data_IF_007002325074
#
_entry.id   IF_007002325074
#
_cell.length_a   1.000
_cell.length_b   1.000
_cell.length_c   1.000
_cell.angle_alpha   90.00
_cell.angle_beta   90.00
_cell.angle_gamma   90.00
#
_symmetry.space_group_name_H-M   'P 1'
#
loop_
_entity.id
_entity.type
_entity.pdbx_description
1 polymer ?
#
# COMPACT_ATOMS: atom_id res chain seq x y z
N UNK A 1 -14.69 -4.99 22.00
CA UNK A 1 -14.93 -5.38 20.68
C UNK A 1 -13.97 -6.16 19.87
N UNK A 2 -13.37 -7.31 19.92
CA UNK A 2 -12.42 -7.88 19.33
C UNK A 2 -12.86 -8.29 17.95
N UNK A 3 -13.75 -8.21 17.75
CA UNK A 3 -14.53 -8.54 16.40
C UNK A 3 -14.34 -7.45 15.44
N UNK A 4 -14.82 -5.97 15.86
CA UNK A 4 -14.30 -4.92 14.97
C UNK A 4 -12.68 -4.95 14.57
N UNK A 5 -11.97 -5.19 15.69
CA UNK A 5 -10.60 -5.26 15.65
C UNK A 5 -9.74 -5.99 14.26
N UNK A 6 -10.57 -7.03 14.53
CA UNK A 6 -10.10 -8.56 13.45
C UNK A 6 -10.27 -8.61 12.24
N UNK A 7 -11.40 -7.83 11.73
CA UNK A 7 -12.22 -7.13 9.96
C UNK A 7 -11.12 -5.66 10.09
N UNK A 8 -10.97 -4.73 10.71
CA UNK A 8 -10.25 -3.76 10.35
C UNK A 8 -8.68 -4.05 10.43
N UNK A 9 -8.10 -5.28 10.73
CA UNK A 9 -6.80 -5.98 10.40
C UNK A 9 -6.98 -6.71 9.17
N UNK A 10 -8.08 -7.48 8.99
CA UNK A 10 -7.88 -8.00 7.83
C UNK A 10 -8.03 -7.20 6.34
N UNK A 11 -9.24 -5.77 6.89
CA UNK A 11 -9.22 -5.35 5.69
C UNK A 11 -7.63 -4.32 5.23
N UNK A 12 -7.25 -4.20 6.34
CA UNK A 12 -5.56 -3.49 5.86
C UNK A 12 -4.82 -4.30 5.62
N UNK A 13 -4.69 -5.58 5.52
CA UNK A 13 -4.05 -6.51 5.21
C UNK A 13 -4.26 -6.83 3.18
N UNK A 14 -5.63 -6.97 2.73
CA UNK A 14 -6.44 -7.03 2.30
C UNK A 14 -5.86 -5.73 1.21
N UNK A 15 -5.96 -4.56 1.80
CA UNK A 15 -5.45 -3.31 0.97
C UNK A 15 -3.86 -2.98 0.84
N UNK A 16 -2.94 -3.77 1.41
CA UNK A 16 -1.21 -4.08 1.44
C UNK A 16 -1.63 -4.91 0.18
N UNK A 17 -2.25 -6.20 0.03
CA UNK A 17 -2.38 -7.00 -1.09
C UNK A 17 -2.41 -6.34 -2.18
N UNK A 18 -3.53 -5.62 -2.35
CA UNK A 18 -4.26 -4.64 -3.68
C UNK A 18 -3.05 -3.38 -3.90
N UNK A 19 -2.60 -3.07 -3.24
CA UNK A 19 -1.26 -1.96 -2.87
C UNK A 19 -0.21 -2.80 -3.85
N UNK A 20 0.24 -3.87 -3.52
CA UNK A 20 1.50 -4.57 -4.37
C UNK A 20 1.09 -4.94 -5.36
N UNK A 21 -0.46 -5.60 -5.74
CA UNK A 21 -0.83 -5.84 -7.17
C UNK A 21 -0.73 -5.02 -7.89
N UNK A 22 -1.92 -3.74 -7.43
CA UNK A 22 -1.72 -2.82 -8.76
C UNK A 22 -0.44 -2.00 -8.80
N UNK A 23 0.84 -1.92 -7.84
CA UNK A 23 2.07 -1.44 -8.58
C UNK A 23 2.92 -2.17 -9.23
N UNK A 24 2.74 -3.98 -9.28
CA UNK A 24 3.30 -4.51 -10.19
C UNK A 24 2.13 -4.35 -11.45
N UNK A 25 1.27 -4.61 -11.54
CA UNK A 25 -0.01 -3.91 -12.86
C UNK A 25 0.86 -2.61 -13.60
N UNK A 26 1.39 -1.50 -12.62
CA UNK A 26 1.84 -0.54 -13.72
C UNK A 26 2.82 -1.04 -14.14
N UNK A 27 3.68 -1.29 -13.48
CA UNK A 27 4.89 -1.61 -14.25
C UNK A 27 4.85 -2.54 -15.25
N UNK A 28 4.48 -3.46 -15.26
CA UNK A 28 4.20 -3.84 -16.80
C UNK A 28 2.79 -3.46 -17.67
N UNK A 29 1.89 -2.47 -17.24
CA UNK A 29 1.24 -1.30 -18.01
C UNK A 29 2.07 -0.83 -18.54
N UNK A 30 3.25 0.32 -18.11
CA UNK A 30 4.12 1.20 -18.09
C UNK A 30 4.21 1.54 -20.02
N UNK A 31 4.09 0.94 -20.64
CA UNK A 31 4.20 1.42 -21.68
C UNK A 31 5.97 1.25 -22.15
N UNK A 32 6.99 0.91 -21.46
CA UNK A 32 8.66 1.10 -21.77
C UNK A 32 8.92 -0.36 -22.62
N UNK A 33 10.13 -0.68 -22.92
CA UNK A 33 10.21 -1.79 -24.30
C UNK A 33 10.21 -2.95 -23.03
N UNK A 34 10.16 -4.26 -23.74
CA UNK A 34 10.15 -5.43 -23.19
C UNK A 34 11.04 -5.95 -22.05
N UNK A 35 12.18 -5.90 -21.84
CA UNK A 35 12.81 -6.29 -20.49
C UNK A 35 12.83 -5.07 -19.78
N UNK A 36 12.28 -3.64 -19.99
CA UNK A 36 12.41 -2.88 -18.83
C UNK A 36 10.92 -2.90 -18.07
N UNK A 37 9.76 -3.64 -18.56
CA UNK A 37 8.50 -3.61 -18.07
C UNK A 37 8.54 -4.40 -17.05
N UNK A 38 9.34 -5.86 -17.37
CA UNK A 38 9.36 -6.83 -15.75
C UNK A 38 10.69 -6.30 -15.28
N UNK A 39 11.32 -5.45 -15.14
CA UNK A 39 12.13 -5.00 -14.51
C UNK A 39 11.11 -3.61 -13.39
N UNK A 40 10.50 -2.86 -14.02
CA UNK A 40 9.10 -2.34 -13.11
C UNK A 40 8.47 -3.14 -12.19
N UNK A 41 7.95 -4.06 -13.27
CA UNK A 41 7.06 -5.08 -12.47
C UNK A 41 7.63 -5.44 -11.77
N UNK A 42 8.71 -5.81 -11.02
CA UNK A 42 8.68 -6.88 -10.05
C UNK A 42 9.54 -6.19 -9.41
N UNK A 43 10.38 -4.81 -9.73
CA UNK A 43 11.43 -4.20 -9.22
C UNK A 43 10.25 -2.99 -8.07
N UNK A 44 9.37 -2.39 -8.46
CA UNK A 44 8.62 -1.78 -7.83
C UNK A 44 7.91 -2.66 -6.75
N UNK A 45 7.04 -3.36 -6.67
CA UNK A 45 6.91 -4.39 -5.35
C UNK A 45 7.86 -4.92 -4.72
N UNK A 46 9.24 -5.25 -4.89
CA UNK A 46 10.12 -5.26 -4.35
C UNK A 46 10.67 -4.50 -3.45
N UNK A 47 10.98 -2.93 -4.21
CA UNK A 47 11.13 -1.85 -2.88
C UNK A 47 10.15 -1.84 -2.34
N UNK A 48 8.74 -1.61 -2.69
CA UNK A 48 7.51 -1.58 -1.36
C UNK A 48 8.07 -2.47 -0.50
N UNK A 49 7.92 -4.27 -0.53
CA UNK A 49 8.21 -4.78 0.13
C UNK A 49 10.02 -4.65 1.29
N UNK A 50 10.77 -4.30 0.50
CA UNK A 50 11.48 -4.33 1.40
C UNK A 50 11.35 -2.54 2.23
N UNK A 51 10.85 -1.54 1.64
CA UNK A 51 10.63 -0.60 2.35
C UNK A 51 9.78 -0.45 3.62
N UNK A 52 8.71 -1.89 3.12
CA UNK A 52 7.57 -1.88 4.20
C UNK A 52 8.60 -2.95 5.10
N UNK A 53 9.10 -3.95 5.18
CA UNK A 53 9.81 -4.67 5.35
C UNK A 53 10.74 -4.19 6.90
N UNK A 54 11.71 -2.97 6.43
CA UNK A 54 12.35 -2.24 7.07
C UNK A 54 11.63 -1.34 8.04
N UNK A 55 10.35 -0.54 7.44
CA UNK A 55 9.80 0.41 8.44
C UNK A 55 9.08 -0.05 9.11
N UNK A 56 7.94 -0.76 8.82
CA UNK A 56 7.01 -0.98 9.11
C UNK A 56 6.28 -2.11 9.61
N UNK A 57 7.15 -3.51 9.27
CA UNK A 57 6.87 -4.87 10.00
C UNK A 57 7.37 -4.87 11.29
N UNK A 58 6.63 -5.67 12.15
CA UNK A 58 6.41 -5.44 13.68
C UNK A 58 7.98 -6.39 14.38
N UNK A 59 8.44 -7.11 13.38
CA UNK A 59 9.81 -7.88 13.73
C UNK A 59 10.89 -7.11 13.65
N UNK A 60 11.00 -5.98 12.51
CA UNK A 60 12.00 -5.05 12.52
C UNK A 60 12.70 -4.57 13.46
N UNK A 61 14.01 -4.31 13.73
CA UNK A 61 14.41 -3.19 14.51
C UNK A 61 14.32 -1.72 14.37
N UNK A 62 13.96 -1.14 13.31
CA UNK A 62 13.90 -0.01 12.59
C UNK A 62 12.55 0.57 12.56
N UNK A 63 11.34 -0.33 13.28
CA UNK A 63 10.06 -0.01 13.00
C UNK A 63 9.75 1.49 13.60
N UNK A 64 8.78 2.25 12.36
CA UNK A 64 8.64 3.45 12.85
C UNK A 64 7.15 3.73 14.07
N UNK A 65 7.62 4.22 14.62
CA UNK A 65 6.77 4.57 15.96
C UNK A 65 5.46 5.83 15.42
N UNK A 66 4.54 5.44 16.18
CA UNK A 66 3.45 6.26 15.66
C UNK A 66 4.08 8.52 15.67
N UNK A 67 4.20 9.14 15.20
CA UNK A 67 2.98 8.71 14.28
C UNK A 67 3.41 8.83 12.54
N UNK A 68 4.73 8.69 12.74
CA UNK A 68 5.43 7.91 11.60
C UNK A 68 5.37 6.71 10.51
N UNK A 69 4.61 6.07 11.39
CA UNK A 69 4.54 5.08 10.88
C UNK A 69 2.79 4.92 9.80
N UNK A 70 1.37 4.93 10.53
CA UNK A 70 0.52 5.24 9.20
C UNK A 70 1.08 6.56 8.47
N UNK A 71 1.85 7.48 8.93
CA UNK A 71 2.13 8.57 7.61
C UNK A 71 2.86 7.66 6.51
N UNK A 72 3.86 6.51 6.92
CA UNK A 72 4.41 6.11 5.68
C UNK A 72 3.42 5.10 5.09
N UNK A 73 2.58 4.44 5.72
CA UNK A 73 2.03 3.65 4.75
C UNK A 73 0.96 4.32 4.08
N UNK A 74 0.45 5.59 4.68
CA UNK A 74 -0.47 6.82 3.70
C UNK A 74 0.17 6.90 2.03
N UNK A 75 1.90 7.73 2.61
CA UNK A 75 2.66 7.97 1.27
C UNK A 75 2.61 6.47 0.50
N UNK A 76 3.12 5.32 0.79
CA UNK A 76 2.84 3.91 -0.03
C UNK A 76 1.73 4.39 -0.93
N UNK A 77 0.23 3.77 -0.35
CA UNK A 77 -0.92 3.69 -1.02
C UNK A 77 -0.98 5.06 -1.82
N UNK A 78 -0.57 6.20 -1.32
CA UNK A 78 -0.97 7.46 -2.10
C UNK A 78 -0.18 7.07 -3.43
N UNK A 79 1.01 7.16 -3.61
CA UNK A 79 2.46 6.71 -4.32
C UNK A 79 1.48 5.16 -5.64
N UNK A 80 1.06 4.48 -4.97
CA UNK A 80 0.10 3.65 -5.75
C UNK A 80 -0.97 3.75 -6.22
N UNK A 81 -2.00 5.09 -5.77
CA UNK A 81 -3.21 5.73 -6.41
C UNK A 81 -2.43 6.05 -7.46
N UNK A 82 -1.23 7.52 -7.47
CA UNK A 82 -0.78 7.87 -8.46
C UNK A 82 -0.72 7.72 -9.87
N UNK A 83 0.15 5.97 -9.41
CA UNK A 83 0.57 4.97 -10.34
C UNK A 83 -0.86 4.57 -11.41
N UNK A 84 -1.90 4.54 -10.62
CA UNK A 84 -3.04 3.93 -11.01
C UNK A 84 -3.49 5.01 -11.97
N UNK A 85 -3.88 6.49 -11.15
CA UNK A 85 -4.48 7.14 -11.83
C UNK A 85 -3.50 7.63 -13.41
N UNK A 86 -2.04 7.30 -13.23
CA UNK A 86 -1.28 7.73 -14.67
C UNK A 86 -2.12 6.59 -15.83
N UNK A 87 -2.20 5.68 -15.14
CA UNK A 87 -2.83 4.51 -15.99
C UNK A 87 -4.43 4.48 -16.70
N UNK A 88 -4.97 5.88 -16.71
CA UNK A 88 -6.36 5.84 -16.41
C UNK A 88 -7.36 5.38 -15.76
N UNK A 89 -6.68 4.45 -15.01
CA UNK A 89 -7.12 3.71 -13.60
C UNK A 89 -8.18 4.57 -12.12
N UNK A 90 -8.72 5.67 -12.69
CA UNK A 90 -8.98 6.64 -12.10
C UNK A 90 -9.82 5.85 -10.99
N UNK A 91 -10.84 5.44 -11.04
CA UNK A 91 -11.48 4.89 -10.34
C UNK A 91 -11.18 3.73 -8.87
N UNK A 92 -10.30 3.06 -9.41
CA UNK A 92 -9.75 2.04 -9.01
C UNK A 92 -8.67 3.21 -7.29
N UNK A 93 -7.92 4.15 -8.22
CA UNK A 93 -7.39 4.85 -7.24
C UNK A 93 -7.99 5.58 -6.07
N UNK A 94 -9.19 6.02 -6.40
CA UNK A 94 -10.56 6.55 -5.61
C UNK A 94 -10.43 5.90 -4.12
N UNK A 95 -11.16 4.26 -4.97
CA UNK A 95 -11.36 3.27 -4.52
C UNK A 95 -10.63 3.10 -3.10
N UNK A 96 -9.25 2.87 -3.73
CA UNK A 96 -7.89 2.39 -2.76
C UNK A 96 -7.89 3.59 -1.92
N UNK A 97 -7.62 4.57 -1.46
CA UNK A 97 -7.44 5.65 -1.13
C UNK A 97 -8.56 5.99 -0.02
N UNK A 98 -9.83 6.05 -0.82
CA UNK A 98 -11.24 5.59 0.29
C UNK A 98 -11.00 4.94 0.95
N UNK A 99 -10.54 3.62 0.78
CA UNK A 99 -10.99 2.18 1.67
C UNK A 99 -9.29 2.79 3.02
N UNK A 100 -8.36 2.92 2.56
CA UNK A 100 -7.14 3.16 2.88
C UNK A 100 -7.75 4.26 4.20
N UNK A 101 -8.06 5.37 3.66
CA UNK A 101 -8.98 6.96 4.87
C UNK A 101 -9.32 5.99 5.79
N UNK A 102 -10.70 5.57 5.48
CA UNK A 102 -11.57 4.65 6.22
C UNK A 102 -10.62 3.70 7.02
N UNK A 103 -9.93 2.89 6.94
CA UNK A 103 -9.10 2.00 7.10
C UNK A 103 -8.40 2.25 8.77
N UNK A 104 -7.86 3.45 7.99
CA UNK A 104 -6.68 4.66 9.22
C UNK A 104 -7.70 5.25 10.56
N UNK A 105 -8.69 5.55 9.57
CA UNK A 105 -9.54 6.38 10.68
C UNK A 105 -9.86 5.46 12.22
N UNK A 106 -10.67 4.39 11.35
CA UNK A 106 -11.12 3.04 12.47
C UNK A 106 -10.02 2.99 13.37
N UNK A 107 -8.45 2.41 12.18
CA UNK A 107 -7.43 2.09 13.88
C UNK A 107 -7.24 3.20 14.80
N UNK A 108 -7.50 4.38 14.05
CA UNK A 108 -7.19 5.60 15.04
C UNK A 108 -7.99 6.10 16.09
N UNK A 109 -9.53 5.54 16.01
CA UNK A 109 -10.47 5.47 16.35
C UNK A 109 -10.29 4.34 17.69
N UNK A 110 -9.53 3.04 17.45
CA UNK A 110 -9.79 2.15 18.16
C UNK A 110 -8.32 1.74 18.90
N UNK A 111 -7.53 2.94 18.32
CA UNK A 111 -6.37 3.34 19.30
C UNK A 111 -5.24 2.38 19.02
N UNK A 112 -5.69 1.79 17.73
CA UNK A 112 -4.21 0.55 17.24
C UNK A 112 -3.14 1.02 16.99
#
# INVERSE_FOLDING_TARGET
MPLLKNINRTVAFLLEVCMLFSVGYYGFHSGYGNPLKFVLAIGLPAVAIVLWGYFAAPKSGHRLRRPYLPAFKLVLYTVTALLLYKQGQSTYALVLLTLVILNELVTWRLGE
#
